data_IF_337868555799
#
_entry.id   IF_337868555799
#
_cell.length_a   1.000
_cell.length_b   1.000
_cell.length_c   1.000
_cell.angle_alpha   90.00
_cell.angle_beta   90.00
_cell.angle_gamma   90.00
#
_symmetry.space_group_name_H-M   'P 1'
#
loop_
_entity.id
_entity.type
_entity.pdbx_description
1 polymer ?
#
# COMPACT_ATOMS: atom_id res chain seq x y z
N UNK A 1 54.09 -92.43 -1.57
CA UNK A 1 53.07 -90.86 -1.43
C UNK A 1 51.63 -91.23 -2.13
N UNK A 2 50.74 -91.00 -0.54
CA UNK A 2 49.65 -91.59 -1.03
C UNK A 2 48.82 -90.92 -1.93
N UNK A 3 48.29 -92.18 -2.84
CA UNK A 3 47.40 -92.36 -4.18
C UNK A 3 46.16 -91.15 -3.65
N UNK A 4 45.87 -89.68 -3.64
CA UNK A 4 45.01 -89.04 -4.37
C UNK A 4 44.23 -90.09 -5.58
N UNK A 5 43.93 -90.57 -5.73
CA UNK A 5 43.22 -91.52 -6.88
C UNK A 5 42.17 -90.29 -7.43
N UNK A 6 42.44 -89.88 -8.52
CA UNK A 6 41.77 -88.57 -8.89
C UNK A 6 40.50 -87.90 -8.53
N UNK A 7 39.92 -89.10 -8.53
CA UNK A 7 38.26 -89.28 -7.65
C UNK A 7 38.22 -88.03 -6.20
N UNK A 8 39.38 -88.06 -5.72
CA UNK A 8 39.21 -87.56 -4.29
C UNK A 8 39.51 -85.79 -4.04
N UNK A 9 40.34 -85.47 -4.70
CA UNK A 9 40.44 -84.07 -4.89
C UNK A 9 39.25 -83.57 -5.73
N UNK A 10 38.22 -84.06 -6.57
CA UNK A 10 37.78 -83.55 -7.13
C UNK A 10 36.56 -83.48 -6.41
N UNK A 11 36.35 -84.30 -5.25
CA UNK A 11 34.80 -83.98 -4.03
C UNK A 11 35.48 -82.64 -3.32
N UNK A 12 36.52 -82.10 -3.16
CA UNK A 12 36.46 -80.91 -2.20
C UNK A 12 36.92 -79.73 -2.73
N UNK A 13 37.44 -79.50 -3.52
CA UNK A 13 37.22 -78.28 -4.58
C UNK A 13 35.56 -78.02 -5.02
N UNK A 14 34.97 -79.04 -5.35
CA UNK A 14 33.43 -79.03 -5.52
C UNK A 14 33.01 -78.11 -4.51
N UNK A 15 33.24 -78.28 -3.20
CA UNK A 15 32.15 -77.77 -1.82
C UNK A 15 32.64 -76.53 -1.26
N UNK A 16 34.00 -75.88 -1.91
CA UNK A 16 34.16 -74.85 -1.51
C UNK A 16 33.59 -73.62 -2.68
N UNK A 17 33.43 -74.07 -3.80
CA UNK A 17 32.53 -73.15 -4.99
C UNK A 17 31.63 -73.37 -4.90
N UNK A 18 30.49 -73.76 -4.38
CA UNK A 18 28.93 -74.10 -4.02
C UNK A 18 28.82 -72.71 -3.42
N UNK A 19 29.27 -72.70 -2.06
CA UNK A 19 28.97 -71.46 -0.99
C UNK A 19 29.27 -70.13 -1.42
N UNK A 20 29.81 -69.58 -2.38
CA UNK A 20 29.64 -68.55 -3.08
C UNK A 20 28.53 -68.10 -4.33
N UNK A 21 28.26 -69.47 -4.34
CA UNK A 21 26.50 -69.35 -5.54
C UNK A 21 25.18 -69.23 -4.49
N UNK A 22 25.14 -69.25 -3.04
CA UNK A 22 24.28 -68.80 -2.44
C UNK A 22 23.77 -67.42 -2.40
N UNK A 23 24.42 -66.58 -2.38
CA UNK A 23 24.09 -65.37 -2.20
C UNK A 23 23.53 -64.19 -2.61
N UNK A 24 23.31 -64.50 -4.43
CA UNK A 24 22.41 -63.47 -5.26
C UNK A 24 22.34 -64.50 -6.53
N UNK A 25 22.12 -65.88 -6.71
CA UNK A 25 21.59 -66.56 -7.95
C UNK A 25 20.36 -66.21 -7.95
N UNK A 26 19.88 -65.30 -8.83
CA UNK A 26 18.53 -65.24 -9.73
C UNK A 26 18.44 -64.53 -11.00
N UNK A 27 19.12 -65.29 -11.72
CA UNK A 27 18.81 -65.01 -13.12
C UNK A 27 20.25 -64.10 -14.09
N UNK A 28 20.96 -65.73 -14.27
CA UNK A 28 21.80 -65.10 -15.65
C UNK A 28 21.02 -65.70 -17.03
N UNK A 29 21.67 -64.76 -17.84
CA UNK A 29 21.17 -64.30 -19.30
C UNK A 29 21.35 -66.13 -19.80
N UNK A 30 20.63 -66.23 -20.72
CA UNK A 30 20.47 -67.60 -21.38
C UNK A 30 19.84 -67.65 -22.77
N UNK A 31 20.38 -66.94 -23.82
CA UNK A 31 20.45 -66.52 -25.25
C UNK A 31 20.43 -68.44 -25.90
N UNK A 32 20.02 -69.16 -26.49
CA UNK A 32 18.72 -68.65 -27.78
C UNK A 32 17.95 -69.21 -27.75
N UNK A 33 17.07 -70.00 -28.76
CA UNK A 33 16.96 -69.54 -30.10
C UNK A 33 15.52 -69.70 -30.77
N UNK A 34 14.39 -68.69 -30.67
CA UNK A 34 13.70 -68.61 -32.18
C UNK A 34 13.10 -66.99 -32.47
N UNK A 35 13.35 -67.11 -33.67
CA UNK A 35 13.43 -65.87 -34.70
C UNK A 35 12.01 -65.45 -34.83
N UNK A 36 11.79 -64.01 -34.14
CA UNK A 36 10.49 -63.06 -34.31
C UNK A 36 11.10 -61.62 -34.35
N UNK A 37 10.38 -61.30 -35.40
CA UNK A 37 10.83 -59.74 -36.12
C UNK A 37 11.65 -58.62 -35.44
N UNK A 38 12.99 -58.10 -35.97
CA UNK A 38 13.26 -57.18 -35.54
C UNK A 38 12.10 -55.42 -35.26
N UNK A 39 11.18 -55.48 -34.34
CA UNK A 39 10.76 -54.32 -34.00
C UNK A 39 12.08 -52.93 -33.76
N UNK A 40 12.29 -52.36 -34.49
CA UNK A 40 12.65 -51.05 -34.22
C UNK A 40 12.29 -50.07 -33.14
N UNK A 41 12.59 -49.88 -32.07
CA UNK A 41 12.08 -49.42 -31.32
C UNK A 41 13.15 -48.30 -30.91
N UNK A 42 12.48 -46.87 -31.23
CA UNK A 42 13.58 -46.16 -31.19
C UNK A 42 12.70 -44.79 -30.27
N UNK A 43 13.14 -45.10 -28.99
CA UNK A 43 12.55 -43.93 -27.75
C UNK A 43 13.70 -42.29 -27.91
N UNK A 44 12.79 -41.22 -28.03
CA UNK A 44 12.74 -40.53 -28.04
C UNK A 44 12.50 -39.62 -26.48
N UNK A 45 13.41 -39.21 -25.83
CA UNK A 45 13.18 -39.23 -24.58
C UNK A 45 12.96 -37.35 -24.21
N UNK A 46 11.87 -36.89 -23.86
CA UNK A 46 10.85 -36.11 -23.22
C UNK A 46 11.81 -35.56 -21.86
N UNK A 47 11.48 -34.64 -22.10
CA UNK A 47 11.98 -34.02 -20.32
C UNK A 47 10.45 -33.32 -19.72
N UNK A 48 10.36 -33.61 -18.17
CA UNK A 48 9.56 -32.98 -17.35
C UNK A 48 10.01 -31.70 -17.07
N UNK A 49 9.68 -30.56 -17.37
CA UNK A 49 9.91 -29.63 -16.43
C UNK A 49 9.21 -28.81 -15.70
N UNK A 50 8.87 -28.54 -14.51
CA UNK A 50 7.75 -27.79 -13.79
C UNK A 50 8.80 -26.80 -13.42
N UNK A 51 7.85 -25.67 -13.59
CA UNK A 51 8.68 -24.40 -13.47
C UNK A 51 8.22 -24.21 -11.68
N UNK A 52 9.76 -23.15 -11.65
CA UNK A 52 9.88 -22.62 -10.27
C UNK A 52 8.71 -21.84 -9.92
N UNK A 53 8.11 -22.11 -8.84
CA UNK A 53 7.22 -20.80 -7.80
C UNK A 53 7.85 -19.98 -7.10
N UNK A 54 8.46 -18.65 -7.97
CA UNK A 54 8.70 -17.42 -7.58
C UNK A 54 7.49 -16.32 -7.06
N UNK A 55 7.25 -16.20 -5.48
CA UNK A 55 6.92 -15.07 -4.78
C UNK A 55 7.72 -13.88 -5.22
N UNK A 56 7.18 -13.02 -5.48
CA UNK A 56 6.97 -11.54 -6.01
C UNK A 56 6.25 -10.31 -5.45
N UNK A 57 6.43 -10.32 -3.85
CA UNK A 57 5.62 -9.29 -3.17
C UNK A 57 5.96 -8.01 -4.22
N UNK A 58 4.86 -6.92 -4.07
CA UNK A 58 5.17 -5.93 -5.10
C UNK A 58 5.39 -5.16 -3.69
N UNK A 59 6.56 -4.13 -3.53
CA UNK A 59 6.91 -3.57 -2.61
C UNK A 59 6.71 -1.76 -3.22
N UNK A 60 6.38 -0.90 -1.91
CA UNK A 60 6.06 0.12 -2.08
C UNK A 60 6.45 1.29 -1.33
N UNK A 61 7.18 2.39 -1.72
CA UNK A 61 7.89 3.19 -1.15
C UNK A 61 7.13 4.98 -1.28
N UNK A 62 6.75 5.42 0.04
CA UNK A 62 6.51 6.69 -0.41
C UNK A 62 6.80 7.95 0.77
N UNK A 63 6.58 8.85 0.38
CA UNK A 63 6.65 10.30 0.99
C UNK A 63 5.82 10.95 1.39
N UNK A 64 5.39 12.15 2.04
CA UNK A 64 4.61 12.90 1.82
C UNK A 64 5.64 14.30 2.08
N UNK A 65 5.31 15.49 1.09
CA UNK A 65 6.15 16.61 1.12
C UNK A 65 5.58 17.57 2.83
N UNK A 66 4.50 16.84 3.20
CA UNK A 66 4.35 17.61 4.62
C UNK A 66 3.58 16.47 5.16
N UNK A 67 3.54 15.88 6.24
CA UNK A 67 2.74 15.82 7.27
C UNK A 67 1.15 15.96 8.04
N UNK A 68 1.63 17.17 7.60
CA UNK A 68 0.14 18.50 8.38
C UNK A 68 -0.52 19.30 6.99
N UNK A 69 -1.96 19.14 7.41
CA UNK A 69 -2.76 19.75 7.09
C UNK A 69 -3.21 20.79 7.90
N UNK A 70 -2.82 22.23 7.89
CA UNK A 70 -3.07 23.23 8.78
C UNK A 70 -4.35 24.35 8.03
N UNK A 71 -5.62 24.52 9.09
CA UNK A 71 -6.65 25.18 8.80
C UNK A 71 -6.67 26.30 9.88
N UNK A 72 -5.32 27.49 9.71
CA UNK A 72 -5.29 28.42 10.32
C UNK A 72 -5.39 30.06 9.72
N UNK A 73 -4.91 31.20 10.00
CA UNK A 73 -4.61 32.35 9.96
C UNK A 73 -3.24 32.12 8.25
N UNK A 74 -3.65 33.13 7.54
CA UNK A 74 -2.64 33.49 6.63
C UNK A 74 -1.12 33.72 7.33
N UNK A 75 -0.38 33.48 6.80
CA UNK A 75 1.21 33.34 7.09
C UNK A 75 1.54 35.29 6.79
N UNK A 76 2.00 35.74 7.99
CA UNK A 76 2.24 37.32 7.97
C UNK A 76 0.41 38.06 8.10
N UNK A 77 -0.21 37.55 8.53
CA UNK A 77 -1.86 38.39 8.76
C UNK A 77 -1.44 38.27 10.18
N UNK A 78 -1.20 40.02 9.96
CA UNK A 78 -1.21 40.55 11.82
C UNK A 78 -2.37 41.87 11.98
N UNK A 79 -3.18 41.67 11.32
CA UNK A 79 -4.13 42.59 11.10
C UNK A 79 -5.17 42.00 11.04
N UNK A 80 -6.58 42.48 11.22
CA UNK A 80 -7.88 42.61 10.83
C UNK A 80 -8.54 41.59 12.54
N UNK A 81 -9.24 40.64 12.27
CA UNK A 81 -10.09 40.49 13.72
C UNK A 81 -9.78 38.87 13.70
N UNK A 82 -8.93 37.74 12.68
CA UNK A 82 -8.47 36.80 12.74
C UNK A 82 -7.01 36.99 12.63
N UNK A 83 -6.17 36.82 13.08
CA UNK A 83 -4.79 36.86 12.76
C UNK A 83 -3.84 35.29 12.74
N UNK A 84 -2.79 35.82 12.31
CA UNK A 84 -1.83 34.90 12.75
C UNK A 84 -0.73 34.76 13.89
N UNK A 85 -0.90 33.82 14.41
CA UNK A 85 -0.03 33.64 15.99
C UNK A 85 1.79 34.10 16.23
N UNK A 86 1.99 33.59 14.81
CA UNK A 86 3.42 34.05 14.76
C UNK A 86 3.75 32.01 14.56
N UNK A 87 3.24 31.11 14.84
CA UNK A 87 3.49 29.50 15.22
C UNK A 87 3.05 28.84 14.06
N UNK A 88 1.78 28.92 13.63
CA UNK A 88 1.30 28.10 12.99
C UNK A 88 0.63 28.56 11.43
N UNK A 89 1.01 28.41 10.37
CA UNK A 89 0.10 29.07 9.52
C UNK A 89 -0.53 28.10 8.09
N UNK A 90 -1.40 28.62 7.76
CA UNK A 90 -2.63 27.74 6.76
C UNK A 90 -1.62 26.94 6.37
N UNK A 91 -1.91 25.54 5.63
CA UNK A 91 -1.49 24.53 4.74
C UNK A 91 -2.40 23.90 4.38
N UNK A 92 -3.10 24.05 3.20
CA UNK A 92 -4.21 22.77 2.39
C UNK A 92 -3.29 21.98 2.03
N UNK A 93 -2.24 21.67 1.62
CA UNK A 93 -1.63 20.83 0.17
C UNK A 93 -0.87 20.12 1.04
N UNK A 94 -0.86 18.54 0.63
CA UNK A 94 0.63 18.15 0.40
C UNK A 94 -0.01 16.78 -0.54
N UNK A 95 1.50 16.24 -0.85
CA UNK A 95 2.08 15.54 -2.16
C UNK A 95 2.29 14.34 -1.19
N UNK A 96 2.12 13.13 -1.99
CA UNK A 96 2.16 11.78 -1.84
C UNK A 96 2.74 11.53 -2.86
N UNK A 97 4.06 10.92 -2.93
CA UNK A 97 5.04 11.06 -3.47
C UNK A 97 6.03 9.45 -3.59
N UNK A 98 6.51 8.43 -4.47
CA UNK A 98 6.90 7.03 -4.30
C UNK A 98 7.26 6.57 -5.17
N UNK A 99 7.70 5.11 -5.32
CA UNK A 99 7.63 4.57 -6.34
C UNK A 99 7.17 3.06 -6.23
N UNK A 100 7.09 2.27 -6.82
CA UNK A 100 6.58 0.60 -6.52
C UNK A 100 6.96 -0.12 -8.02
N UNK A 101 7.42 -1.38 -7.14
CA UNK A 101 8.32 -2.75 -7.81
C UNK A 101 7.77 -3.83 -7.86
N UNK A 102 7.56 -4.46 -8.45
CA UNK A 102 7.61 -4.86 -10.15
C UNK A 102 6.76 -4.27 -10.11
N UNK A 103 6.53 -3.23 -11.01
CA UNK A 103 5.55 -2.37 -11.84
C UNK A 103 4.66 -3.24 -12.75
N UNK A 104 4.96 -4.14 -13.46
CA UNK A 104 4.73 -5.14 -14.38
C UNK A 104 3.42 -5.89 -13.95
N UNK A 105 4.01 -6.22 -12.42
CA UNK A 105 2.22 -6.96 -12.18
C UNK A 105 1.41 -5.81 -11.71
N UNK A 106 1.49 -5.16 -11.39
CA UNK A 106 0.12 -3.98 -11.30
C UNK A 106 -0.68 -3.08 -12.29
N UNK A 107 -1.90 -3.95 -12.40
CA UNK A 107 -2.41 -3.16 -13.15
C UNK A 107 -3.29 -1.78 -12.78
N UNK A 108 -3.65 -1.54 -12.05
CA UNK A 108 -4.43 -0.16 -11.23
C UNK A 108 -3.08 0.10 -10.28
N UNK A 109 -3.08 1.27 -10.16
CA UNK A 109 -2.64 2.17 -9.03
C UNK A 109 -3.39 3.43 -8.41
N UNK A 110 -3.78 3.25 -6.99
CA UNK A 110 -4.66 4.31 -6.37
C UNK A 110 -4.03 4.73 -5.55
N UNK A 111 -5.07 5.92 -5.14
CA UNK A 111 -4.53 6.81 -3.74
C UNK A 111 -5.81 7.38 -3.51
N UNK A 112 -6.24 7.09 -2.10
CA UNK A 112 -6.95 7.73 -1.11
C UNK A 112 -6.45 8.07 0.03
N UNK A 113 -7.54 9.06 0.34
CA UNK A 113 -6.73 9.92 2.02
C UNK A 113 -8.08 9.63 2.89
N UNK A 114 -7.56 8.51 3.90
CA UNK A 114 -9.01 8.50 4.99
C UNK A 114 -8.55 9.08 6.18
N UNK A 115 -9.34 9.32 7.45
CA UNK A 115 -9.16 9.79 8.98
C UNK A 115 -8.56 8.36 9.21
N UNK A 116 -7.31 8.28 10.33
CA UNK A 116 -6.69 7.19 10.80
C UNK A 116 -5.08 7.20 11.16
N UNK A 117 -4.64 5.89 11.53
CA UNK A 117 -3.26 6.06 12.28
C UNK A 117 -2.86 4.47 11.52
N UNK A 118 -1.30 4.92 11.08
CA UNK A 118 -0.52 3.55 10.75
C UNK A 118 0.31 2.93 12.10
N UNK A 119 0.22 1.99 12.23
CA UNK A 119 0.69 1.13 13.40
C UNK A 119 1.97 1.14 12.99
N UNK A 120 2.85 0.57 14.12
CA UNK A 120 4.37 0.55 14.57
C UNK A 120 4.75 -0.19 13.52
N UNK A 121 4.38 -1.16 12.83
CA UNK A 121 4.90 -2.04 11.34
C UNK A 121 4.64 -1.49 9.97
N UNK A 122 3.95 -0.14 10.09
CA UNK A 122 4.10 0.70 8.85
C UNK A 122 2.87 -0.13 8.17
N UNK A 123 2.02 -0.74 7.87
CA UNK A 123 1.43 -1.73 7.24
C UNK A 123 0.42 -1.68 7.90
N UNK A 124 -0.54 -1.57 9.12
CA UNK A 124 -1.32 -1.92 9.58
C UNK A 124 -2.39 -0.98 9.80
N UNK A 125 -3.31 -0.58 9.09
CA UNK A 125 -4.10 1.09 9.27
C UNK A 125 -5.23 0.66 10.10
N UNK A 126 -5.36 1.68 10.86
CA UNK A 126 -6.95 1.85 11.63
C UNK A 126 -7.61 3.35 11.20
N UNK A 127 -8.88 3.01 10.85
CA UNK A 127 -9.60 4.03 10.21
C UNK A 127 -10.26 4.44 11.58
N UNK A 128 -10.40 6.30 11.36
CA UNK A 128 -11.34 6.97 12.30
C UNK A 128 -12.45 6.78 11.15
N UNK A 129 -13.56 6.40 11.77
CA UNK A 129 -14.93 6.73 10.76
C UNK A 129 -15.68 7.72 11.53
N UNK A 130 -15.35 8.34 12.76
CA UNK A 130 -15.81 9.20 13.40
C UNK A 130 -15.33 10.45 12.76
N UNK A 131 -14.02 10.64 12.47
CA UNK A 131 -13.08 11.91 12.24
C UNK A 131 -13.14 12.01 10.77
N UNK A 132 -13.97 11.17 10.14
CA UNK A 132 -14.12 10.90 8.49
C UNK A 132 -15.71 11.79 8.36
N UNK A 133 -16.50 10.88 9.22
CA UNK A 133 -18.00 11.76 9.15
C UNK A 133 -17.82 13.83 9.89
N UNK A 134 -16.98 13.43 10.77
CA UNK A 134 -16.60 15.36 11.25
C UNK A 134 -16.15 15.86 9.98
N UNK A 135 -14.95 15.36 9.11
CA UNK A 135 -14.74 16.07 7.58
C UNK A 135 -15.43 16.21 7.00
N UNK A 136 -16.31 15.27 6.74
CA UNK A 136 -17.47 15.17 5.72
C UNK A 136 -18.45 16.44 6.47
N UNK A 137 -19.13 16.12 7.45
CA UNK A 137 -19.99 17.42 8.33
C UNK A 137 -19.75 18.67 7.62
N UNK A 138 -18.11 18.81 8.13
CA UNK A 138 -17.42 19.83 7.60
C UNK A 138 -17.81 20.93 6.45
N UNK A 139 -17.52 19.50 5.56
CA UNK A 139 -17.42 19.91 4.32
C UNK A 139 -19.11 20.26 3.72
N UNK A 140 -20.13 19.39 4.27
CA UNK A 140 -21.88 19.71 4.34
C UNK A 140 -21.98 20.80 4.22
N UNK A 141 -21.31 21.20 5.00
CA UNK A 141 -21.86 22.77 6.15
C UNK A 141 -20.91 23.62 5.21
N UNK A 142 -20.23 23.55 4.40
CA UNK A 142 -19.30 24.34 3.25
C UNK A 142 -18.62 25.07 4.29
N UNK A 143 -17.80 24.57 5.25
CA UNK A 143 -16.31 25.09 5.80
C UNK A 143 -15.58 24.57 4.82
N UNK A 144 -15.41 24.04 3.99
CA UNK A 144 -14.30 23.06 3.35
C UNK A 144 -14.46 22.27 2.12
N UNK A 145 -13.53 22.21 1.84
CA UNK A 145 -13.52 21.43 -0.22
C UNK A 145 -13.25 20.38 0.60
N UNK A 146 -13.53 18.93 0.85
CA UNK A 146 -12.46 17.91 0.67
C UNK A 146 -12.13 17.81 -0.37
N UNK A 147 -10.53 16.86 -0.80
CA UNK A 147 -9.79 16.29 -1.90
C UNK A 147 -10.85 15.39 -2.69
N UNK A 148 -11.02 15.05 -4.24
CA UNK A 148 -11.27 13.89 -4.27
C UNK A 148 -10.85 12.77 -4.35
N UNK A 149 -9.96 12.65 -3.60
CA UNK A 149 -9.37 11.35 -2.66
C UNK A 149 -10.02 10.95 -1.54
N UNK A 150 -10.91 11.81 -1.05
CA UNK A 150 -10.63 11.58 0.43
C UNK A 150 -12.09 10.97 0.72
N UNK A 151 -12.01 10.24 1.85
CA UNK A 151 -12.88 8.89 2.59
C UNK A 151 -13.28 7.73 1.85
N UNK A 152 -13.89 6.89 2.09
CA UNK A 152 -14.07 5.51 2.08
C UNK A 152 -14.88 5.66 0.12
N UNK A 153 -14.34 4.58 -0.80
CA UNK A 153 -15.08 4.61 -2.21
C UNK A 153 -14.51 5.80 -2.94
N UNK A 154 -14.09 6.71 -2.14
CA UNK A 154 -13.44 7.44 -3.42
C UNK A 154 -11.78 7.51 -3.91
N UNK A 155 -11.56 6.21 -3.79
CA UNK A 155 -9.88 6.20 -4.57
C UNK A 155 -9.50 6.97 -5.87
N UNK A 156 -8.76 7.56 -5.91
CA UNK A 156 -8.16 8.19 -7.31
C UNK A 156 -7.14 7.22 -7.94
N UNK A 157 -7.88 6.67 -9.29
CA UNK A 157 -6.62 5.93 -9.89
C UNK A 157 -5.97 6.56 -10.89
N UNK A 158 -4.89 6.39 -10.91
CA UNK A 158 -3.66 6.67 -11.43
C UNK A 158 -3.28 6.30 -12.73
N UNK A 159 -3.35 6.80 -13.87
CA UNK A 159 -2.88 6.09 -14.99
C UNK A 159 -1.77 5.62 -15.62
N UNK A 160 -1.60 4.99 -15.99
CA UNK A 160 0.34 4.80 -16.21
C UNK A 160 0.46 5.56 -17.67
N UNK A 161 1.80 6.20 -17.43
CA UNK A 161 2.01 7.36 -18.69
C UNK A 161 1.66 8.42 -18.50
N UNK A 162 0.39 8.77 -17.59
CA UNK A 162 0.70 10.02 -17.53
C UNK A 162 1.68 10.86 -16.57
N UNK A 163 1.32 11.96 -16.25
CA UNK A 163 2.63 12.82 -15.21
C UNK A 163 2.62 12.35 -14.01
N UNK A 164 1.94 11.26 -13.31
CA UNK A 164 1.34 11.36 -12.03
C UNK A 164 1.82 10.11 -11.49
N UNK A 165 1.85 9.49 -13.19
CA UNK A 165 2.63 7.88 -12.89
C UNK A 165 3.22 7.58 -13.88
N UNK A 166 4.70 7.27 -13.86
CA UNK A 166 5.09 6.74 -15.13
C UNK A 166 5.77 5.91 -14.35
N UNK A 167 6.19 4.99 -15.81
CA UNK A 167 7.04 3.61 -15.63
C UNK A 167 8.54 3.63 -16.48
N UNK A 168 9.50 3.09 -15.43
CA UNK A 168 10.31 2.90 -16.09
C UNK A 168 10.74 1.63 -16.43
N UNK A 169 10.36 0.74 -17.43
CA UNK A 169 10.14 -0.52 -18.19
C UNK A 169 11.59 -1.39 -17.50
N UNK A 170 12.64 -0.68 -17.76
CA UNK A 170 14.14 -0.75 -17.67
C UNK A 170 14.58 -1.55 -16.60
N UNK A 171 14.20 -1.06 -15.35
CA UNK A 171 14.35 -1.34 -13.72
C UNK A 171 13.12 -1.96 -12.65
N UNK A 172 11.88 -2.13 -14.15
CA UNK A 172 10.51 -2.67 -13.43
C UNK A 172 9.97 -2.04 -11.97
N UNK A 173 10.07 -0.24 -12.28
CA UNK A 173 10.03 0.45 -11.51
C UNK A 173 9.18 1.72 -11.79
N UNK A 174 7.62 1.54 -10.95
CA UNK A 174 7.44 2.73 -11.35
C UNK A 174 7.13 4.19 -10.35
N UNK A 175 7.14 5.17 -10.75
CA UNK A 175 7.21 6.37 -9.71
C UNK A 175 5.70 7.20 -10.17
N UNK A 176 5.21 7.37 -8.94
CA UNK A 176 3.94 7.88 -8.30
C UNK A 176 4.05 9.44 -8.32
N UNK A 177 3.09 10.88 -8.00
CA UNK A 177 3.49 11.63 -7.71
C UNK A 177 1.43 12.09 -7.84
N UNK A 178 0.97 12.19 -5.90
CA UNK A 178 -0.01 12.70 -6.45
C UNK A 178 -0.23 14.08 -5.51
N UNK A 179 -1.07 15.19 -5.99
CA UNK A 179 -1.27 15.98 -5.02
C UNK A 179 -2.87 16.18 -4.10
N UNK A 180 -2.61 16.51 -2.89
CA UNK A 180 -4.12 16.23 -1.77
C UNK A 180 -4.25 17.42 -1.78
N UNK A 181 -5.40 18.11 -2.08
CA UNK A 181 -5.35 19.77 -1.54
C UNK A 181 -6.63 19.88 -0.65
N UNK A 182 -6.84 20.36 0.35
CA UNK A 182 -8.11 21.05 0.76
C UNK A 182 -8.56 22.16 0.02
N UNK A 183 -9.47 22.80 0.47
CA UNK A 183 -10.14 24.39 0.10
C UNK A 183 -10.42 24.58 1.62
N UNK A 184 -10.92 25.94 1.40
CA UNK A 184 -11.84 26.59 2.13
C UNK A 184 -13.67 26.46 0.63
N UNK A 185 -14.67 26.32 1.69
CA UNK A 185 -15.83 26.38 1.22
C UNK A 185 -17.09 27.50 0.85
N UNK A 186 -17.74 27.33 0.53
CA UNK A 186 -18.50 28.32 0.51
C UNK A 186 -19.01 29.28 1.94
N UNK A 187 -19.46 28.82 2.78
CA UNK A 187 -19.10 29.27 3.89
C UNK A 187 -18.36 30.39 4.40
N UNK A 188 -17.36 30.35 3.65
CA UNK A 188 -16.14 31.77 3.84
C UNK A 188 -16.30 31.89 2.66
N UNK A 189 -16.76 31.59 1.34
CA UNK A 189 -16.83 32.28 -0.09
C UNK A 189 -15.19 31.57 -0.97
N UNK A 190 -14.48 30.96 -0.38
CA UNK A 190 -13.65 30.11 -0.57
C UNK A 190 -12.43 30.86 -0.44
N UNK A 191 -12.36 31.75 1.02
CA UNK A 191 -11.27 32.49 1.09
C UNK A 191 -10.91 32.11 2.56
N UNK A 192 -9.53 32.12 3.00
CA UNK A 192 -8.80 31.77 4.30
C UNK A 192 -10.09 32.62 5.68
N UNK A 193 -10.60 32.32 6.35
CA UNK A 193 -11.07 33.11 7.76
C UNK A 193 -10.17 34.47 8.55
N UNK A 194 -9.16 34.55 8.25
CA UNK A 194 -8.18 35.75 8.23
C UNK A 194 -8.45 36.66 7.20
N UNK A 195 -8.63 36.40 5.95
CA UNK A 195 -9.08 37.15 5.00
C UNK A 195 -10.75 37.16 4.99
N UNK A 196 -11.89 36.38 5.09
CA UNK A 196 -12.94 36.58 5.07
C UNK A 196 -14.01 37.43 5.81
N UNK A 197 -13.12 37.76 6.99
CA UNK A 197 -13.75 38.16 8.22
C UNK A 197 -13.58 40.12 8.11
N UNK A 198 -12.54 40.09 7.54
CA UNK A 198 -12.09 41.56 7.19
C UNK A 198 -12.97 42.21 6.12
N UNK A 199 -13.85 41.24 4.92
CA UNK A 199 -14.95 42.15 4.15
C UNK A 199 -15.87 42.79 4.82
N UNK A 200 -16.47 43.63 4.14
CA UNK A 200 -17.59 44.62 4.50
C UNK A 200 -18.78 43.71 5.03
N UNK A 201 -18.83 42.59 4.03
CA UNK A 201 -20.20 41.51 4.37
C UNK A 201 -20.04 40.91 5.30
N UNK A 202 -18.75 40.12 5.33
CA UNK A 202 -18.79 39.82 6.66
C UNK A 202 -18.71 40.67 7.98
N UNK A 203 -17.96 41.64 8.09
CA UNK A 203 -18.27 42.71 8.86
C UNK A 203 -19.58 42.98 9.50
N UNK A 204 -20.75 43.03 8.86
CA UNK A 204 -22.22 43.33 8.73
C UNK A 204 -23.22 41.60 9.29
N UNK A 205 -22.42 40.82 8.50
CA UNK A 205 -23.08 39.62 9.10
C UNK A 205 -22.57 38.81 9.94
N UNK A 206 -21.02 38.81 10.39
CA UNK A 206 -20.51 38.34 11.60
C UNK A 206 -19.69 39.84 12.22
N UNK A 207 -20.83 40.21 13.81
CA UNK A 207 -20.27 41.28 14.68
C UNK A 207 -19.52 40.53 15.65
N UNK A 208 -18.67 41.62 16.15
CA UNK A 208 -17.60 41.22 16.95
C UNK A 208 -18.10 40.40 18.37
N UNK A 209 -19.44 40.70 18.74
CA UNK A 209 -19.71 40.27 20.07
C UNK A 209 -21.23 39.25 20.02
N UNK A 210 -21.64 38.48 20.51
CA UNK A 210 -23.25 38.08 20.72
C UNK A 210 -23.07 36.71 19.65
N UNK A 211 -24.17 36.04 19.64
CA UNK A 211 -24.74 34.42 19.25
C UNK A 211 -23.82 34.75 17.60
N UNK A 212 -23.70 35.34 16.72
CA UNK A 212 -23.58 35.47 15.57
C UNK A 212 -22.02 35.53 15.38
N UNK A 213 -21.33 36.23 16.58
CA UNK A 213 -20.29 36.71 16.27
C UNK A 213 -19.19 35.66 15.27
N UNK A 214 -17.92 36.48 14.54
CA UNK A 214 -17.42 35.75 14.01
C UNK A 214 -16.14 35.02 14.87
N UNK A 215 -16.25 34.85 16.12
CA UNK A 215 -15.77 34.31 17.18
C UNK A 215 -16.96 32.99 17.21
N UNK A 216 -18.14 33.09 17.43
CA UNK A 216 -19.22 31.92 17.63
C UNK A 216 -19.00 31.09 16.78
N UNK A 217 -18.82 31.39 15.23
CA UNK A 217 -18.61 31.09 14.01
C UNK A 217 -17.51 30.37 13.80
N UNK A 218 -16.39 30.39 14.00
CA UNK A 218 -14.84 30.12 14.42
C UNK A 218 -15.26 29.14 15.45
N UNK A 219 -15.97 28.87 16.43
CA UNK A 219 -16.07 27.88 17.38
C UNK A 219 -16.99 26.61 16.64
N UNK A 220 -17.79 27.19 15.88
CA UNK A 220 -18.43 26.02 15.09
C UNK A 220 -18.03 25.67 14.01
N UNK A 221 -17.08 26.01 13.49
CA UNK A 221 -16.09 25.44 12.37
C UNK A 221 -15.21 24.12 13.07
N UNK A 222 -14.51 25.14 14.20
CA UNK A 222 -13.91 24.25 15.23
C UNK A 222 -14.61 23.16 15.60
N UNK A 223 -15.54 23.27 15.85
CA UNK A 223 -16.24 21.66 16.66
C UNK A 223 -16.94 21.16 15.41
N UNK A 224 -17.05 21.22 14.13
CA UNK A 224 -17.47 20.75 13.25
C UNK A 224 -16.23 20.01 12.79
N UNK A 225 -15.09 20.67 12.93
CA UNK A 225 -14.18 19.92 12.43
C UNK A 225 -13.64 18.76 13.64
N UNK A 226 -13.66 19.11 14.42
CA UNK A 226 -12.54 18.67 16.16
C UNK A 226 -13.79 17.51 17.17
N UNK A 227 -14.71 17.98 16.79
CA UNK A 227 -16.30 17.51 17.58
C UNK A 227 -16.21 17.56 18.82
N UNK A 228 -14.97 18.58 19.60
CA UNK A 228 -15.28 19.35 21.10
C UNK A 228 -15.63 20.91 20.43
N UNK A 229 -15.83 21.48 21.59
CA UNK A 229 -15.91 22.72 21.69
C UNK A 229 -14.78 23.21 21.94
N UNK A 230 -14.36 24.49 21.17
CA UNK A 230 -13.51 25.30 21.23
C UNK A 230 -12.75 25.43 22.33
N UNK A 231 -11.26 25.24 23.14
CA UNK A 231 -11.28 25.87 24.29
C UNK A 231 -11.35 26.95 24.97
N UNK A 232 -11.79 27.96 26.12
CA UNK A 232 -11.86 28.99 26.44
C UNK A 232 -10.60 29.38 26.88
N UNK A 233 -10.45 30.78 26.23
CA UNK A 233 -8.73 31.18 26.60
C UNK A 233 -7.61 30.63 27.68
N UNK A 234 -6.79 30.18 27.44
CA UNK A 234 -5.44 29.90 27.93
C UNK A 234 -5.38 28.75 28.56
N UNK A 235 -5.88 27.43 27.78
CA UNK A 235 -4.95 26.19 28.16
C UNK A 235 -5.03 25.65 26.47
N UNK A 236 -3.70 24.86 26.22
CA UNK A 236 -4.04 24.23 24.86
C UNK A 236 -3.60 22.65 25.65
N UNK A 237 -4.94 22.76 25.88
CA UNK A 237 -5.81 21.62 26.54
C UNK A 237 -5.90 20.62 25.17
N UNK A 238 -5.59 19.39 25.27
CA UNK A 238 -5.62 18.52 24.22
C UNK A 238 -6.50 18.63 23.18
N UNK A 239 -6.05 19.08 21.68
CA UNK A 239 -6.88 19.49 20.98
C UNK A 239 -6.40 18.02 20.01
N UNK A 240 -7.84 17.32 20.01
CA UNK A 240 -8.02 15.67 19.52
C UNK A 240 -7.18 15.98 18.33
N UNK A 241 -5.63 15.36 18.22
CA UNK A 241 -5.01 15.06 17.24
C UNK A 241 -5.83 14.33 15.82
N UNK A 242 -6.25 14.86 15.07
CA UNK A 242 -6.61 14.00 13.72
C UNK A 242 -5.97 13.82 12.97
N UNK A 243 -5.64 12.15 12.77
CA UNK A 243 -4.83 11.70 11.97
C UNK A 243 -4.91 11.55 10.54
N UNK A 244 -4.28 11.60 9.22
CA UNK A 244 -5.17 11.02 8.30
C UNK A 244 -3.69 9.87 8.08
N UNK A 245 -3.94 9.29 7.12
CA UNK A 245 -3.63 8.31 6.59
C UNK A 245 -3.68 8.52 4.72
N UNK A 246 -2.80 8.11 3.62
CA UNK A 246 -2.52 8.34 2.68
C UNK A 246 -2.51 6.39 2.50
N UNK A 247 -3.54 5.91 1.41
CA UNK A 247 -4.01 4.38 1.26
C UNK A 247 -3.38 4.31 0.04
N UNK A 248 -2.01 3.92 -0.36
CA UNK A 248 -1.69 3.40 -1.66
C UNK A 248 -2.09 2.37 -2.04
N UNK A 249 -2.74 1.80 -2.96
CA UNK A 249 -3.43 0.62 -3.46
C UNK A 249 -2.54 0.16 -4.56
N UNK A 250 -1.85 -1.09 -5.01
CA UNK A 250 -1.48 -1.55 -6.27
C UNK A 250 -2.12 -2.95 -6.06
N UNK A 251 -3.19 -2.98 -7.73
CA UNK A 251 -3.72 -3.78 -7.48
C UNK A 251 -3.55 -4.85 -9.06
N UNK A 252 -2.71 -6.09 -8.81
CA UNK A 252 -2.82 -7.11 -9.99
C UNK A 252 -3.85 -7.40 -10.70
N UNK A 253 -5.52 -7.54 -10.29
CA UNK A 253 -5.88 -8.03 -11.23
C UNK A 253 -6.85 -6.79 -12.45
N UNK A 254 -7.33 -7.65 -13.34
CA UNK A 254 -8.11 -6.64 -14.22
C UNK A 254 -7.07 -6.77 -15.29
N UNK A 255 -7.46 -5.47 -15.90
CA UNK A 255 -6.71 -5.20 -17.21
C UNK A 255 -5.75 -3.73 -16.87
N UNK A 256 -4.96 -3.51 -17.02
CA UNK A 256 -3.89 -2.61 -17.08
C UNK A 256 -4.38 -1.18 -17.88
N UNK A 257 -4.33 -0.22 -16.96
CA UNK A 257 -5.37 1.21 -16.87
C UNK A 257 -4.45 2.46 -16.88
#
# INVERSE_FOLDING_TARGET
MAKLTKKSYQRKAMVLGGVIFASCALFATGFAAFVVSSSATSGVGGGISVGTISDKAITITSKLSTDKIIFDALKDDNTGRVRWDGKNSENLTTTVSGTFTPSSYVNQFSVNLRMGTVGADGKTITFDKEAETRMQNAATNEYIVLPTCFGEGNEQKLSFGSPNLTEDKSTDTATFNYEISFAWGEHFKGQNPSVFYDTEEAKTSYPNEGEKSYLADLKAFYKAMTGVDAPSDAEAGSIPVQNFVVVLNADTSGTRS
#
